data_IF_402908727103
#
_entry.id   IF_402908727103
#
_cell.length_a   1.000
_cell.length_b   1.000
_cell.length_c   1.000
_cell.angle_alpha   90.00
_cell.angle_beta   90.00
_cell.angle_gamma   90.00
#
_symmetry.space_group_name_H-M   'P 1'
#
loop_
_entity.id
_entity.type
_entity.pdbx_description
1 polymer ?
#
# COMPACT_ATOMS: atom_id res chain seq x y z
N UNK A 1 -45.63 -6.18 -41.48
CA UNK A 1 -45.48 -7.80 -40.65
C UNK A 1 -45.45 -8.91 -40.80
N UNK A 2 -44.37 -9.60 -40.44
CA UNK A 2 -43.52 -9.69 -39.38
C UNK A 2 -42.37 -10.23 -39.24
N UNK A 3 -41.10 -9.99 -38.71
CA UNK A 3 -39.75 -10.46 -39.12
C UNK A 3 -39.68 -11.76 -38.00
N UNK A 4 -39.32 -12.86 -38.42
CA UNK A 4 -38.51 -13.60 -37.70
C UNK A 4 -36.84 -13.12 -37.24
N UNK A 5 -36.73 -12.95 -36.11
CA UNK A 5 -35.51 -12.75 -35.56
C UNK A 5 -35.58 -14.36 -35.21
N UNK A 6 -34.23 -14.81 -35.69
CA UNK A 6 -32.91 -15.81 -35.30
C UNK A 6 -32.24 -15.35 -33.77
N UNK A 7 -33.19 -16.39 -33.22
CA UNK A 7 -32.39 -16.31 -31.62
C UNK A 7 -31.20 -17.19 -32.26
N UNK A 8 -30.07 -16.50 -32.11
CA UNK A 8 -28.18 -16.45 -31.97
C UNK A 8 -27.77 -17.03 -30.54
N UNK A 9 -28.20 -18.03 -29.58
CA UNK A 9 -27.67 -17.96 -28.15
C UNK A 9 -26.41 -18.00 -28.10
N UNK A 10 -25.57 -17.41 -28.32
CA UNK A 10 -23.81 -16.95 -27.81
C UNK A 10 -23.65 -17.44 -26.64
N UNK A 11 -23.40 -18.79 -25.96
CA UNK A 11 -22.64 -19.19 -25.22
C UNK A 11 -21.44 -18.69 -24.53
N UNK A 12 -21.50 -17.70 -23.75
CA UNK A 12 -19.82 -17.34 -23.19
C UNK A 12 -19.64 -18.02 -21.94
N UNK A 13 -19.00 -19.13 -21.97
CA UNK A 13 -17.84 -19.58 -20.91
C UNK A 13 -17.51 -18.25 -20.42
N UNK A 14 -17.57 -17.37 -19.67
CA UNK A 14 -16.94 -16.97 -18.78
C UNK A 14 -15.64 -17.21 -17.92
N UNK A 15 -14.85 -18.35 -18.49
CA UNK A 15 -13.74 -19.06 -18.10
C UNK A 15 -13.44 -18.02 -16.90
N UNK A 16 -13.40 -18.30 -15.42
CA UNK A 16 -12.78 -17.56 -14.57
C UNK A 16 -11.42 -18.59 -14.36
N UNK A 17 -10.13 -17.87 -15.14
CA UNK A 17 -8.82 -17.75 -15.18
C UNK A 17 -8.70 -17.47 -13.15
N UNK A 18 -8.67 -18.26 -12.26
CA UNK A 18 -7.72 -18.01 -11.36
C UNK A 18 -6.58 -17.21 -11.50
N UNK A 19 -6.27 -15.99 -11.42
CA UNK A 19 -5.03 -15.48 -11.60
C UNK A 19 -3.74 -16.27 -10.48
N UNK A 20 -3.42 -16.92 -11.28
CA UNK A 20 -2.03 -17.91 -10.54
C UNK A 20 -1.22 -16.72 -10.37
N UNK A 21 -1.34 -16.28 -8.86
CA UNK A 21 -0.48 -15.59 -8.41
C UNK A 21 0.76 -16.10 -8.45
N UNK A 22 1.35 -14.74 -9.35
CA UNK A 22 2.76 -15.40 -9.70
C UNK A 22 4.09 -15.70 -8.62
N UNK A 23 4.87 -16.06 -8.73
CA UNK A 23 5.74 -16.55 -7.75
C UNK A 23 6.35 -15.43 -7.54
N UNK A 24 6.47 -14.53 -8.22
CA UNK A 24 7.45 -13.36 -7.94
C UNK A 24 6.23 -12.37 -6.99
N UNK A 25 5.15 -12.36 -7.24
CA UNK A 25 4.10 -11.97 -6.48
C UNK A 25 3.98 -12.18 -4.91
N UNK A 26 4.92 -12.66 -3.81
CA UNK A 26 4.53 -13.98 -3.03
C UNK A 26 5.95 -13.14 -2.56
N UNK A 27 7.01 -13.24 -3.58
CA UNK A 27 8.65 -12.53 -3.10
C UNK A 27 8.62 -11.21 -2.87
N UNK A 28 7.58 -10.11 -3.52
CA UNK A 28 7.87 -8.80 -2.81
C UNK A 28 6.43 -8.54 -2.28
N UNK A 29 5.81 -9.21 -1.90
CA UNK A 29 4.61 -9.18 -0.94
C UNK A 29 5.07 -9.32 0.65
N UNK A 30 6.51 -10.37 0.67
CA UNK A 30 6.93 -10.87 1.61
C UNK A 30 8.11 -9.63 1.90
N UNK A 31 8.79 -8.82 1.22
CA UNK A 31 9.64 -7.65 1.64
C UNK A 31 9.21 -6.85 2.06
N UNK A 32 7.92 -5.82 2.22
CA UNK A 32 7.36 -5.44 2.41
C UNK A 32 7.30 -5.23 4.25
N UNK A 33 6.51 -6.63 4.39
CA UNK A 33 6.36 -7.02 5.68
C UNK A 33 7.49 -7.40 6.89
N UNK A 34 7.03 -6.93 8.05
CA UNK A 34 7.82 -6.72 9.07
C UNK A 34 8.11 -5.20 9.72
N UNK A 35 9.25 -4.90 10.65
CA UNK A 35 9.52 -3.73 11.73
C UNK A 35 10.10 -3.03 10.81
N UNK A 36 9.65 -1.91 10.65
CA UNK A 36 10.74 -1.16 9.91
C UNK A 36 10.91 0.53 11.37
N UNK A 37 12.21 0.65 10.96
CA UNK A 37 12.68 2.03 12.02
C UNK A 37 13.10 3.35 10.73
N UNK A 38 12.25 4.41 11.11
CA UNK A 38 12.26 5.92 10.38
C UNK A 38 14.18 6.27 11.09
N UNK A 39 14.83 6.34 9.56
CA UNK A 39 15.98 6.50 9.70
C UNK A 39 16.29 8.13 9.39
N UNK A 40 15.31 8.87 8.38
CA UNK A 40 15.62 9.65 7.95
C UNK A 40 14.40 10.84 7.46
N UNK A 41 14.42 11.73 7.50
CA UNK A 41 12.80 12.71 7.40
C UNK A 41 12.92 14.17 6.71
N UNK A 42 13.15 14.18 5.06
CA UNK A 42 13.32 15.44 4.77
C UNK A 42 13.61 16.78 5.14
N UNK A 43 12.21 16.85 6.39
CA UNK A 43 12.67 18.04 6.77
C UNK A 43 13.38 18.28 8.14
N UNK A 44 13.88 17.45 8.36
CA UNK A 44 15.25 17.17 10.03
C UNK A 44 14.99 16.84 11.12
N UNK A 45 13.18 16.50 11.47
CA UNK A 45 12.83 16.41 12.64
C UNK A 45 12.77 14.74 12.55
N UNK A 46 13.80 13.81 12.52
CA UNK A 46 13.29 12.10 12.58
C UNK A 46 13.26 11.61 14.64
N UNK A 47 12.07 12.03 14.71
CA UNK A 47 12.08 10.81 16.31
C UNK A 47 12.96 9.52 15.71
N UNK A 48 13.75 9.38 16.51
CA UNK A 48 14.67 8.09 16.23
C UNK A 48 13.84 6.77 17.37
N UNK A 49 12.48 7.15 17.02
CA UNK A 49 11.49 6.12 17.57
C UNK A 49 10.69 5.55 16.70
N UNK A 50 10.31 6.65 15.82
CA UNK A 50 9.00 6.40 14.73
C UNK A 50 9.54 4.72 13.92
N UNK A 51 8.59 4.10 14.42
CA UNK A 51 8.33 2.53 13.58
C UNK A 51 7.36 2.77 13.27
N UNK A 52 7.17 1.58 12.02
CA UNK A 52 6.17 1.02 11.10
C UNK A 52 6.03 -0.56 11.33
N UNK A 53 5.20 -1.00 11.46
CA UNK A 53 4.66 -2.43 11.26
C UNK A 53 3.94 -2.85 10.39
N UNK A 54 4.45 -3.87 9.57
CA UNK A 54 3.42 -4.46 8.09
C UNK A 54 3.24 -5.99 8.64
N UNK A 55 1.76 -6.32 8.52
CA UNK A 55 2.01 -7.71 8.80
C UNK A 55 1.42 -8.22 7.62
N UNK A 56 1.30 -9.76 7.38
CA UNK A 56 1.05 -10.30 6.08
C UNK A 56 -0.58 -10.61 5.91
N UNK A 57 -1.39 -9.94 6.79
CA UNK A 57 -2.94 -10.11 6.94
C UNK A 57 -3.35 -8.45 6.53
N UNK A 58 -2.51 -7.54 6.34
CA UNK A 58 -2.89 -6.15 6.23
C UNK A 58 -2.97 -5.01 6.88
N UNK A 59 -2.97 -5.72 7.73
CA UNK A 59 -2.67 -4.79 9.17
C UNK A 59 -1.62 -3.84 9.18
N UNK A 60 -1.12 -2.94 9.66
CA UNK A 60 0.23 -2.14 9.94
C UNK A 60 -0.50 -1.65 11.10
N UNK A 61 0.87 -1.22 12.21
CA UNK A 61 1.15 -0.42 13.44
C UNK A 61 2.11 0.95 13.14
N UNK A 62 1.66 1.84 13.23
CA UNK A 62 2.19 3.33 12.91
C UNK A 62 1.79 3.82 14.57
N UNK A 63 2.89 3.54 15.18
CA UNK A 63 3.45 4.74 15.83
C UNK A 63 3.71 6.58 15.58
N UNK A 64 3.86 7.16 16.44
CA UNK A 64 2.96 7.36 17.43
C UNK A 64 1.49 7.74 17.29
N UNK A 65 1.06 7.65 15.90
CA UNK A 65 -0.26 7.81 15.73
C UNK A 65 -1.41 6.63 16.21
N UNK A 66 -2.23 7.10 16.96
CA UNK A 66 -3.42 6.32 17.28
C UNK A 66 -4.54 5.76 16.07
N UNK A 67 -4.93 4.59 16.20
CA UNK A 67 -5.92 4.08 15.09
C UNK A 67 -5.70 2.40 14.81
N UNK A 68 -6.91 2.78 14.18
CA UNK A 68 -6.66 0.77 13.25
C UNK A 68 -6.07 1.51 11.83
N UNK A 69 -4.88 0.64 11.89
CA UNK A 69 -4.31 0.81 10.44
C UNK A 69 -4.36 0.14 9.67
N UNK A 70 -4.50 -0.14 8.68
CA UNK A 70 -4.07 -0.99 7.24
C UNK A 70 -3.35 -0.46 6.22
N UNK A 71 -2.74 -1.65 5.53
CA UNK A 71 -2.11 -1.10 4.26
C UNK A 71 -2.38 -2.26 3.19
N UNK A 72 -2.10 -1.54 2.23
CA UNK A 72 -2.34 -2.22 0.66
C UNK A 72 -0.95 -1.62 -0.02
N UNK A 73 -0.45 -3.01 -0.30
CA UNK A 73 0.97 -2.77 -1.58
C UNK A 73 0.74 -2.94 -2.80
N UNK A 74 0.14 -1.84 -3.45
CA UNK A 74 0.02 -2.17 -4.99
C UNK A 74 1.46 -1.85 -6.12
N UNK A 75 1.71 -2.95 -6.35
CA UNK A 75 2.51 -3.35 -7.55
C UNK A 75 2.64 -2.48 -8.71
N UNK A 76 3.80 -1.98 -8.99
CA UNK A 76 5.15 -2.10 -8.61
C UNK A 76 5.55 -1.42 -7.21
N UNK A 77 5.40 -0.13 -6.92
CA UNK A 77 6.04 0.84 -6.26
C UNK A 77 5.22 1.61 -5.52
N UNK A 78 3.70 1.30 -5.46
CA UNK A 78 3.06 2.06 -4.75
C UNK A 78 2.54 1.48 -3.57
N UNK A 79 1.97 2.40 -2.28
CA UNK A 79 1.60 2.10 -0.94
C UNK A 79 0.97 2.90 -0.84
N UNK A 80 -0.24 1.86 -0.22
CA UNK A 80 -1.31 2.80 0.68
C UNK A 80 -1.89 2.33 2.41
N UNK A 81 -1.24 3.59 2.86
CA UNK A 81 -2.12 3.11 4.11
C UNK A 81 -2.96 4.11 4.61
N UNK A 82 -4.06 3.51 5.04
CA UNK A 82 -5.35 3.68 6.09
C UNK A 82 -5.61 3.79 7.31
N UNK A 83 -6.09 4.68 7.72
CA UNK A 83 -6.34 4.95 9.22
C UNK A 83 -7.89 5.13 9.12
N UNK A 84 -8.33 4.24 9.35
CA UNK A 84 -9.56 3.92 9.22
C UNK A 84 -10.91 4.97 9.67
N UNK A 85 -10.21 5.65 10.88
CA UNK A 85 -10.88 6.91 11.36
C UNK A 85 -10.60 7.92 11.29
N UNK A 86 -9.46 8.29 10.44
CA UNK A 86 -9.01 9.58 9.91
C UNK A 86 -8.82 10.03 8.42
N UNK A 87 -8.09 8.44 7.20
CA UNK A 87 -8.23 9.29 5.85
C UNK A 87 -6.93 8.22 5.67
N UNK A 88 -6.49 8.43 4.69
CA UNK A 88 -5.76 7.79 3.80
C UNK A 88 -4.10 8.13 3.24
N UNK A 89 -3.04 7.87 2.86
CA UNK A 89 -1.99 8.19 2.32
C UNK A 89 -1.60 7.44 1.48
N UNK A 90 -1.19 7.80 0.50
CA UNK A 90 -0.91 7.00 -1.07
C UNK A 90 0.65 7.47 -0.68
N UNK A 91 1.63 6.57 -1.43
CA UNK A 91 3.00 6.30 -1.76
C UNK A 91 3.67 6.10 -2.81
N UNK A 92 4.30 6.83 -2.93
CA UNK A 92 5.22 5.98 -3.91
C UNK A 92 6.61 5.41 -3.34
N UNK A 93 7.02 4.04 -3.80
CA UNK A 93 8.31 3.21 -3.10
C UNK A 93 8.91 3.80 -4.27
N UNK A 94 10.32 4.58 -3.98
CA UNK A 94 11.04 4.76 -4.39
C UNK A 94 12.17 3.25 -4.20
N UNK A 95 12.50 3.01 -3.20
CA UNK A 95 13.16 1.66 -2.82
C UNK A 95 12.61 0.46 -2.08
N UNK A 96 12.66 -1.02 -2.29
CA UNK A 96 11.84 -1.88 -1.64
C UNK A 96 13.00 -3.13 -1.23
N UNK A 97 13.98 -3.12 -0.86
CA UNK A 97 14.70 -4.12 -0.13
C UNK A 97 14.56 -5.07 0.88
N UNK A 98 15.74 -6.09 1.31
CA UNK A 98 15.63 -6.63 2.66
C UNK A 98 15.65 -5.66 3.50
N UNK A 99 16.49 -4.52 3.54
CA UNK A 99 16.91 -3.84 4.77
C UNK A 99 16.29 -2.80 4.81
N UNK A 100 15.86 -1.86 3.40
CA UNK A 100 15.71 -0.55 3.27
C UNK A 100 14.48 -0.38 2.59
N UNK A 101 13.82 0.39 3.16
CA UNK A 101 12.36 0.95 2.20
C UNK A 101 12.20 2.15 2.28
N UNK A 102 12.38 2.95 1.46
CA UNK A 102 11.99 4.81 0.89
C UNK A 102 10.82 4.87 0.14
N UNK A 103 10.45 5.53 0.50
CA UNK A 103 8.81 6.17 0.02
C UNK A 103 8.85 7.48 -0.10
N UNK A 104 7.98 7.70 -0.76
CA UNK A 104 7.60 9.18 -0.94
C UNK A 104 5.84 9.41 -1.19
N UNK A 105 5.48 10.26 -0.09
CA UNK A 105 3.71 10.50 0.16
C UNK A 105 3.46 11.51 -1.89
N UNK A 106 2.05 10.88 -2.06
CA UNK A 106 2.37 11.41 -3.58
C UNK A 106 0.52 11.60 -3.36
N UNK A 107 -0.26 11.38 -2.44
CA UNK A 107 -1.64 11.95 -2.25
C UNK A 107 -1.79 11.83 -0.42
N UNK A 108 -2.67 12.76 -0.30
CA UNK A 108 -3.10 12.40 1.26
C UNK A 108 -4.79 12.66 1.03
N UNK A 109 -5.47 12.07 1.82
CA UNK A 109 -7.41 11.94 1.69
C UNK A 109 -7.10 12.23 3.25
N UNK A 110 -8.17 12.89 3.44
CA UNK A 110 -8.65 13.42 4.81
C UNK A 110 -9.91 13.09 5.48
N UNK A 111 -10.82 12.45 5.90
CA UNK A 111 -12.03 12.16 5.93
C UNK A 111 -13.01 13.14 6.35
N UNK A 112 -12.83 13.82 7.53
CA UNK A 112 -13.15 14.66 8.29
C UNK A 112 -13.22 16.11 7.65
N UNK A 113 -12.34 16.56 6.59
CA UNK A 113 -11.85 17.79 6.19
C UNK A 113 -12.54 17.49 4.92
N UNK A 114 -12.80 16.27 4.47
CA UNK A 114 -13.17 16.12 2.86
C UNK A 114 -11.92 16.56 1.85
N UNK A 115 -10.71 16.58 2.42
CA UNK A 115 -9.38 17.10 1.87
C UNK A 115 -9.04 15.90 1.22
N UNK A 116 -8.67 16.25 -0.39
CA UNK A 116 -8.25 15.00 -1.42
C UNK A 116 -7.69 15.15 -2.26
N UNK A 117 -6.02 15.60 -2.45
CA UNK A 117 -5.12 16.34 -3.05
C UNK A 117 -4.04 15.32 -3.48
N UNK A 118 -3.41 15.52 -4.52
CA UNK A 118 -2.18 14.83 -4.92
C UNK A 118 -1.08 15.86 -4.19
N UNK A 119 -0.54 15.50 -3.64
CA UNK A 119 0.99 15.95 -2.76
C UNK A 119 2.24 15.25 -3.28
N UNK A 120 3.08 16.80 -3.29
CA UNK A 120 4.65 16.30 -3.59
C UNK A 120 4.97 16.21 -2.16
N UNK A 121 4.94 15.12 -1.44
CA UNK A 121 5.02 15.41 -0.19
C UNK A 121 7.06 14.73 0.28
N UNK A 122 7.25 14.70 1.19
CA UNK A 122 8.33 14.54 1.98
C UNK A 122 8.69 12.59 1.59
N UNK A 123 10.09 12.72 1.45
CA UNK A 123 10.71 11.14 1.54
C UNK A 123 11.19 10.84 2.62
N UNK A 124 10.31 9.55 3.53
CA UNK A 124 10.82 8.91 4.58
C UNK A 124 11.55 8.17 3.94
N UNK A 125 12.78 7.61 4.98
CA UNK A 125 13.44 6.49 5.14
C UNK A 125 13.17 5.51 6.03
N UNK A 126 13.58 4.51 5.71
CA UNK A 126 13.29 3.16 6.57
C UNK A 126 14.58 2.02 6.64
N UNK A 127 14.45 1.84 7.41
CA UNK A 127 15.65 0.38 7.66
C UNK A 127 14.74 -0.55 8.40
N UNK A 128 14.96 -1.75 8.12
CA UNK A 128 14.35 -2.95 8.71
C UNK A 128 14.70 -3.10 9.99
N UNK A 129 13.72 -3.33 10.57
CA UNK A 129 14.41 -3.98 12.19
C UNK A 129 14.35 -5.36 11.80
N UNK A 130 15.52 -5.87 12.37
CA UNK A 130 16.02 -7.53 12.61
C UNK A 130 16.67 -7.62 13.96
N UNK A 131 15.37 -8.91 14.69
CA UNK A 131 16.00 -9.11 15.99
C UNK A 131 17.63 -10.16 15.72
N UNK A 132 18.43 -8.98 16.56
CA UNK A 132 19.51 -9.42 16.71
C UNK A 132 19.90 -10.93 17.88
#
# INVERSE_FOLDING_TARGET
>A
MKQLFIISTLLLLASCANKHQSSNHIATDSLIVGKWKMVEYASGYVNALDTISFYKNGKADCPPETGEFTYRFIKPDSLIIYNKGFGEQHYKILKLSNDSLIKQIRRQRIYTDSIDEPVNGEIEKYIKVTDK
#
